data_IF_038364690678
#
_entry.id   IF_038364690678
#
_cell.length_a   1.000
_cell.length_b   1.000
_cell.length_c   1.000
_cell.angle_alpha   90.00
_cell.angle_beta   90.00
_cell.angle_gamma   90.00
#
_symmetry.space_group_name_H-M   'P 1'
#
loop_
_entity.id
_entity.type
_entity.pdbx_description
1 polymer ?
#
# COMPACT_ATOMS: atom_id res chain seq x y z
N UNK A 1 -30.10 34.09 -12.04
CA UNK A 1 -31.11 33.10 -12.39
C UNK A 1 -31.40 32.45 -10.73
N UNK A 2 -31.77 32.88 -10.04
CA UNK A 2 -32.31 32.52 -8.62
C UNK A 2 -32.45 31.16 -7.91
N UNK A 3 -32.15 30.90 -6.98
CA UNK A 3 -32.04 30.31 -5.95
C UNK A 3 -33.30 29.43 -6.14
N UNK A 4 -33.37 28.03 -6.39
CA UNK A 4 -34.28 27.02 -5.68
C UNK A 4 -33.55 26.45 -4.69
N UNK A 5 -33.40 26.76 -3.85
CA UNK A 5 -32.56 26.00 -2.60
C UNK A 5 -32.92 24.95 -1.87
N UNK A 6 -34.34 25.09 -1.88
CA UNK A 6 -35.85 24.42 -1.26
C UNK A 6 -37.34 24.29 -1.79
N UNK A 7 -37.26 22.53 -1.83
CA UNK A 7 -38.62 22.45 -2.52
C UNK A 7 -39.50 21.55 -1.48
N UNK A 8 -40.73 22.61 -1.37
CA UNK A 8 -41.75 22.10 -0.21
C UNK A 8 -42.06 20.23 -0.92
N UNK A 9 -42.52 20.52 -2.26
CA UNK A 9 -42.76 18.70 -2.76
C UNK A 9 -42.14 17.51 -2.81
N UNK A 10 -40.59 18.20 -2.73
CA UNK A 10 -39.13 17.32 -2.65
C UNK A 10 -39.16 16.69 -1.29
N UNK A 11 -39.70 15.45 -0.60
CA UNK A 11 -39.38 14.74 0.31
C UNK A 11 -37.96 14.53 0.87
N UNK A 12 -36.75 14.89 0.01
CA UNK A 12 -35.28 14.85 0.39
C UNK A 12 -35.53 16.22 0.66
N UNK A 13 -35.50 17.47 -0.02
CA UNK A 13 -35.52 19.24 0.31
C UNK A 13 -36.03 18.68 1.60
N UNK A 14 -37.01 18.72 2.71
CA UNK A 14 -37.43 18.76 3.51
C UNK A 14 -36.70 17.61 4.59
N UNK A 15 -35.98 16.39 4.20
CA UNK A 15 -35.55 15.75 4.82
C UNK A 15 -34.60 16.00 6.26
N UNK A 16 -34.84 15.64 7.30
CA UNK A 16 -33.61 16.44 8.47
C UNK A 16 -32.42 16.28 8.35
N UNK A 17 -31.84 14.60 7.52
CA UNK A 17 -30.56 14.77 7.48
C UNK A 17 -30.64 14.63 6.12
N UNK A 18 -30.68 15.84 5.41
CA UNK A 18 -30.81 16.02 3.70
C UNK A 18 -29.02 16.13 3.54
N UNK A 19 -28.21 17.24 4.23
CA UNK A 19 -26.97 17.40 4.00
C UNK A 19 -25.95 15.93 4.26
N UNK A 20 -26.45 14.97 5.26
CA UNK A 20 -26.02 13.73 4.95
C UNK A 20 -26.27 12.80 3.78
N UNK A 21 -27.03 12.80 3.36
CA UNK A 21 -27.57 12.21 2.44
C UNK A 21 -27.12 12.71 0.73
N UNK A 22 -26.65 14.04 0.94
CA UNK A 22 -26.21 14.97 0.07
C UNK A 22 -24.42 14.57 -0.46
N UNK A 23 -23.94 14.50 1.04
CA UNK A 23 -22.12 14.47 1.83
C UNK A 23 -22.55 12.99 0.81
N UNK A 24 -22.92 12.24 1.49
CA UNK A 24 -22.70 10.76 1.02
C UNK A 24 -22.67 10.38 -0.54
N UNK A 25 -23.44 11.15 -1.19
CA UNK A 25 -23.59 10.89 -2.31
C UNK A 25 -22.49 11.09 -3.02
N UNK A 26 -22.08 12.33 -2.61
CA UNK A 26 -21.14 13.33 -3.02
C UNK A 26 -19.40 12.13 -2.83
N UNK A 27 -19.74 11.54 -2.34
CA UNK A 27 -18.25 10.75 -1.78
C UNK A 27 -18.65 9.77 -2.49
N UNK A 28 -19.68 9.62 -3.50
CA UNK A 28 -19.25 8.53 -4.74
C UNK A 28 -20.01 7.00 -4.25
N UNK A 29 -20.79 6.99 -3.10
CA UNK A 29 -21.59 5.98 -2.22
C UNK A 29 -22.60 5.53 -3.55
N UNK A 30 -23.03 4.24 -3.91
CA UNK A 30 -23.95 4.04 -4.64
C UNK A 30 -25.68 3.91 -4.35
N UNK A 31 -26.24 4.83 -5.33
CA UNK A 31 -27.83 5.14 -4.69
C UNK A 31 -28.61 4.45 -4.09
N UNK A 32 -28.61 2.94 -4.37
CA UNK A 32 -29.38 2.02 -3.47
C UNK A 32 -28.83 1.55 -2.17
N UNK A 33 -27.20 1.77 -1.65
CA UNK A 33 -26.94 1.93 -0.41
C UNK A 33 -27.44 3.06 0.35
N UNK A 34 -27.44 4.35 -0.13
CA UNK A 34 -28.29 5.13 0.93
C UNK A 34 -29.31 5.61 0.77
N UNK A 35 -30.45 4.35 -0.25
CA UNK A 35 -31.91 4.82 -0.26
C UNK A 35 -31.86 3.91 1.03
N UNK A 36 -31.29 2.80 0.95
CA UNK A 36 -31.36 1.76 2.24
C UNK A 36 -31.10 1.84 3.51
N UNK A 37 -30.34 2.88 3.47
CA UNK A 37 -29.75 3.51 5.25
C UNK A 37 -30.71 4.35 5.22
N UNK A 38 -31.48 5.70 4.79
CA UNK A 38 -32.16 6.59 5.10
C UNK A 38 -33.64 6.20 4.64
N UNK A 39 -34.27 4.99 4.51
CA UNK A 39 -35.37 5.08 4.18
C UNK A 39 -35.89 5.95 2.87
N UNK A 40 -35.45 6.19 2.25
CA UNK A 40 -35.66 6.96 0.52
C UNK A 40 -35.89 6.13 -0.12
N UNK A 41 -36.53 6.80 -1.11
CA UNK A 41 -36.57 5.69 -2.76
C UNK A 41 -35.31 6.55 -3.49
N UNK A 42 -34.90 5.30 -4.25
CA UNK A 42 -33.33 5.78 -5.16
C UNK A 42 -33.84 6.94 -5.78
N UNK A 43 -34.90 7.29 -6.95
CA UNK A 43 -35.21 7.95 -7.68
C UNK A 43 -35.45 9.31 -7.10
N UNK A 44 -35.76 9.22 -6.32
CA UNK A 44 -35.96 10.73 -5.11
C UNK A 44 -34.71 11.19 -4.66
N UNK A 45 -33.54 10.57 -4.48
CA UNK A 45 -32.15 10.78 -4.51
C UNK A 45 -31.55 11.32 -6.05
N UNK A 46 -31.94 10.52 -6.81
CA UNK A 46 -31.29 10.96 -7.99
C UNK A 46 -31.95 12.18 -8.85
N UNK A 47 -33.34 12.49 -8.62
CA UNK A 47 -33.89 13.40 -8.94
C UNK A 47 -33.46 14.74 -8.09
N UNK A 48 -33.52 14.44 -6.83
CA UNK A 48 -33.04 15.40 -6.27
C UNK A 48 -31.66 16.26 -6.08
N UNK A 49 -30.41 15.39 -6.26
CA UNK A 49 -29.38 15.56 -6.76
C UNK A 49 -28.89 16.73 -8.19
N UNK A 50 -29.89 15.68 -9.04
CA UNK A 50 -30.03 16.56 -10.12
C UNK A 50 -30.80 18.15 -10.20
N UNK A 51 -31.53 17.92 -10.08
CA UNK A 51 -32.83 19.36 -9.93
C UNK A 51 -32.39 20.23 -8.94
N UNK A 52 -31.93 19.83 -7.67
CA UNK A 52 -31.98 20.80 -6.37
C UNK A 52 -30.55 21.10 -5.60
N UNK A 53 -29.83 20.39 -6.01
CA UNK A 53 -28.31 20.62 -5.56
C UNK A 53 -27.50 21.19 -6.73
N UNK A 54 -27.31 22.56 -6.43
CA UNK A 54 -26.63 23.58 -6.85
C UNK A 54 -25.20 23.14 -7.29
N UNK A 55 -24.26 23.43 -8.18
CA UNK A 55 -23.08 23.28 -8.40
C UNK A 55 -22.38 23.93 -6.75
N UNK A 56 -22.89 25.14 -6.66
CA UNK A 56 -22.41 25.74 -5.47
C UNK A 56 -22.18 24.61 -3.87
N UNK A 57 -23.45 24.43 -3.64
CA UNK A 57 -23.85 23.18 -2.83
C UNK A 57 -22.65 22.92 -2.49
N UNK A 58 -22.70 21.78 -4.11
CA UNK A 58 -21.63 20.35 -3.99
C UNK A 58 -19.93 21.18 -3.70
N UNK A 59 -19.68 22.30 -3.93
CA UNK A 59 -18.51 22.98 -3.91
C UNK A 59 -17.93 23.10 -2.82
N UNK A 60 -19.79 23.43 -1.75
CA UNK A 60 -19.55 23.49 -0.28
C UNK A 60 -19.09 22.53 0.51
N UNK A 61 -19.62 21.42 0.24
CA UNK A 61 -19.62 20.22 0.98
C UNK A 61 -18.17 19.63 0.62
N UNK A 62 -17.27 19.63 -0.79
CA UNK A 62 -16.07 19.03 -0.97
C UNK A 62 -15.15 20.44 -0.20
N UNK A 63 -15.68 21.10 0.07
CA UNK A 63 -14.30 22.59 0.60
C UNK A 63 -14.10 22.13 1.93
N UNK A 64 -15.21 21.19 3.18
CA UNK A 64 -14.71 20.46 3.95
C UNK A 64 -13.73 19.44 4.14
N UNK A 65 -13.12 19.11 2.90
CA UNK A 65 -12.73 18.06 2.58
C UNK A 65 -11.05 18.72 2.24
N UNK A 66 -10.26 18.65 3.04
CA UNK A 66 -8.70 19.72 3.34
C UNK A 66 -8.19 19.06 1.83
N UNK A 67 -8.36 17.95 1.05
CA UNK A 67 -7.82 17.61 0.01
C UNK A 67 -7.26 18.65 -1.11
N UNK A 68 -8.22 19.70 -1.45
CA UNK A 68 -8.02 20.83 -2.17
C UNK A 68 -6.62 22.01 -1.45
N UNK A 69 -6.46 21.43 0.22
CA UNK A 69 -5.15 22.65 0.45
C UNK A 69 -4.09 21.52 0.70
N UNK A 70 -4.52 20.59 0.64
CA UNK A 70 -3.03 19.38 1.10
C UNK A 70 -3.06 19.37 -1.32
N UNK A 71 -3.65 18.96 -2.00
CA UNK A 71 -3.05 19.02 -3.54
C UNK A 71 -2.39 20.60 -4.18
N UNK A 72 -3.15 21.59 -3.64
CA UNK A 72 -2.38 23.07 -3.61
C UNK A 72 -0.77 22.90 -2.89
N UNK A 73 -0.80 22.25 -1.94
CA UNK A 73 0.55 22.58 -1.18
C UNK A 73 1.19 20.92 -1.54
N UNK A 74 0.58 20.28 -2.60
CA UNK A 74 1.20 19.21 -3.16
C UNK A 74 2.17 19.59 -5.04
N UNK A 75 1.43 21.02 -5.07
CA UNK A 75 1.37 21.62 -6.66
C UNK A 75 2.84 22.66 -6.32
N UNK A 76 3.02 23.19 -4.85
CA UNK A 76 4.28 24.21 -4.93
C UNK A 76 5.51 23.84 -5.17
N UNK A 77 5.97 23.00 -4.83
CA UNK A 77 7.04 22.59 -4.80
C UNK A 77 7.02 20.87 -4.33
N UNK A 78 7.79 20.02 -4.99
CA UNK A 78 8.89 18.98 -4.84
C UNK A 78 8.36 18.13 -3.55
N UNK A 79 7.24 17.87 -3.97
CA UNK A 79 6.66 16.44 -3.09
C UNK A 79 7.08 15.09 -3.54
N UNK A 80 7.53 14.38 -2.45
CA UNK A 80 8.24 12.76 -3.07
C UNK A 80 7.00 12.25 -2.99
N UNK A 81 7.18 10.83 -4.27
CA UNK A 81 6.62 9.77 -4.60
C UNK A 81 5.62 9.38 -3.23
N UNK A 82 6.26 8.96 -2.10
CA UNK A 82 5.51 8.70 -0.84
C UNK A 82 4.52 9.17 -0.36
N UNK A 83 4.77 10.91 -0.02
CA UNK A 83 3.86 11.95 -0.13
C UNK A 83 2.47 11.82 -0.83
N UNK A 84 3.20 11.93 -2.21
CA UNK A 84 1.67 11.54 -3.07
C UNK A 84 0.87 10.40 -2.58
N UNK A 85 1.53 9.32 -2.21
CA UNK A 85 1.22 8.22 -1.70
C UNK A 85 0.16 8.10 -0.65
N UNK A 86 0.94 8.59 0.88
CA UNK A 86 -0.05 9.10 1.77
C UNK A 86 -1.19 10.08 1.43
N UNK A 87 -1.14 10.96 0.71
CA UNK A 87 -2.45 11.82 0.27
C UNK A 87 -3.49 10.69 -0.39
N UNK A 88 -2.88 10.24 -1.01
CA UNK A 88 -4.02 9.34 -1.61
C UNK A 88 -4.31 8.14 -1.27
N UNK A 89 -3.72 7.25 -0.11
CA UNK A 89 -3.67 6.77 1.20
C UNK A 89 -5.12 7.37 1.51
N UNK A 90 -4.59 8.47 2.49
CA UNK A 90 -5.82 9.18 3.27
C UNK A 90 -7.46 9.48 2.63
N UNK A 91 -7.05 9.74 0.93
CA UNK A 91 -8.02 10.07 0.69
C UNK A 91 -9.27 8.82 0.64
N UNK A 92 -8.46 7.20 -0.10
CA UNK A 92 -8.69 6.32 -0.21
C UNK A 92 -9.57 5.81 0.74
N UNK A 93 -9.12 5.76 2.30
CA UNK A 93 -8.92 5.25 3.63
C UNK A 93 -10.81 6.16 3.97
N UNK A 94 -10.37 7.36 3.60
CA UNK A 94 -11.92 8.40 4.06
C UNK A 94 -13.14 7.98 3.48
N UNK A 95 -13.14 7.45 1.74
CA UNK A 95 -14.25 6.80 0.87
C UNK A 95 -14.43 5.61 1.49
N UNK A 96 -13.62 5.08 1.63
CA UNK A 96 -13.58 3.05 2.74
C UNK A 96 -14.57 3.66 3.79
N UNK A 97 -14.51 4.35 4.48
CA UNK A 97 -15.06 4.33 6.18
C UNK A 97 -16.44 4.80 5.53
N UNK A 98 -16.42 5.77 4.96
CA UNK A 98 -17.68 6.33 4.33
C UNK A 98 -18.45 5.10 3.99
N UNK A 99 -18.10 4.69 2.67
CA UNK A 99 -19.01 3.31 2.33
C UNK A 99 -19.25 2.10 2.76
N UNK A 100 -18.21 1.89 3.90
CA UNK A 100 -18.70 0.92 5.13
C UNK A 100 -19.70 1.47 6.17
N UNK A 101 -19.95 2.78 6.51
CA UNK A 101 -20.68 3.51 7.51
C UNK A 101 -22.18 3.48 6.98
N UNK A 102 -22.43 3.54 5.24
CA UNK A 102 -23.57 3.56 5.02
C UNK A 102 -24.14 2.02 3.52
N UNK A 103 -23.08 0.76 4.77
CA UNK A 103 -22.71 -0.83 4.03
C UNK A 103 -22.77 -0.82 2.79
N UNK A 104 -22.42 0.03 1.67
CA UNK A 104 -21.95 0.20 0.54
C UNK A 104 -21.14 -1.35 0.22
N UNK A 105 -21.32 -2.63 0.19
CA UNK A 105 -20.38 -3.67 0.35
C UNK A 105 -19.68 -3.57 -0.76
N UNK A 106 -20.03 -3.26 -1.94
CA UNK A 106 -19.64 -3.09 -3.50
C UNK A 106 -18.32 -2.23 -3.75
N UNK A 107 -18.63 -0.82 -3.25
CA UNK A 107 -18.20 0.35 -2.91
C UNK A 107 -16.80 -0.05 -2.12
N UNK A 108 -17.22 -0.67 -1.05
CA UNK A 108 -16.46 -1.27 0.25
C UNK A 108 -15.30 -2.49 -0.68
N UNK A 109 -15.92 -3.38 -1.21
CA UNK A 109 -14.95 -4.18 -1.72
C UNK A 109 -14.04 -3.54 -2.84
N UNK A 110 -14.07 -2.55 -3.89
CA UNK A 110 -13.42 -1.78 -4.74
C UNK A 110 -12.74 -0.77 -3.94
N UNK A 111 -12.86 -0.20 -2.89
CA UNK A 111 -11.86 0.45 -2.23
C UNK A 111 -10.97 -0.50 -1.50
N UNK A 112 -11.34 -1.43 -0.89
CA UNK A 112 -10.29 -2.46 -0.20
C UNK A 112 -8.72 -2.84 -1.16
N UNK A 113 -9.59 -3.14 -2.87
CA UNK A 113 -8.19 -3.56 -3.13
C UNK A 113 -7.61 -2.68 -3.60
N UNK A 114 -8.14 -1.45 -4.19
CA UNK A 114 -7.14 0.13 -4.80
C UNK A 114 -6.26 -0.07 -3.08
N UNK A 115 -7.01 0.24 -1.99
CA UNK A 115 -6.20 0.67 -0.50
C UNK A 115 -4.95 -0.40 -0.61
N UNK A 116 -5.24 -1.40 -0.97
CA UNK A 116 -4.18 -2.74 -0.90
C UNK A 116 -3.32 -1.99 -1.72
N UNK A 117 -3.33 -2.13 -3.44
CA UNK A 117 -2.51 -1.98 -4.44
C UNK A 117 -1.39 -0.58 -3.90
N UNK A 118 -2.38 0.72 -2.97
CA UNK A 118 -1.39 1.61 -2.92
C UNK A 118 -0.60 1.52 -1.21
N UNK A 119 -1.02 0.34 -0.66
CA UNK A 119 0.04 -0.25 0.55
C UNK A 119 0.88 -1.00 0.12
N UNK A 120 0.57 -1.63 -0.78
CA UNK A 120 2.29 -2.94 -1.79
C UNK A 120 3.40 -1.80 -2.17
N UNK A 121 2.70 -0.45 -2.92
CA UNK A 121 3.65 0.19 -3.72
C UNK A 121 4.26 0.95 -3.11
N UNK A 122 3.54 1.95 -1.41
CA UNK A 122 4.23 2.17 -0.33
C UNK A 122 5.15 1.18 0.10
N UNK A 123 5.03 0.26 0.44
CA UNK A 123 6.06 -0.89 1.11
C UNK A 123 7.08 -0.92 -0.20
N UNK A 124 6.50 -1.08 -1.58
CA UNK A 124 7.78 -1.48 -2.32
C UNK A 124 8.59 -0.07 -2.27
N UNK A 125 8.35 1.40 -2.23
CA UNK A 125 9.06 2.28 -2.36
C UNK A 125 9.98 2.29 -1.00
N UNK A 126 9.45 2.67 0.63
CA UNK A 126 10.28 2.15 1.64
C UNK A 126 10.90 0.78 1.69
N UNK A 127 10.89 0.09 0.61
CA UNK A 127 11.74 -1.28 1.04
C UNK A 127 11.21 -1.79 2.42
N UNK A 128 10.32 -1.99 3.02
CA UNK A 128 9.29 -2.30 4.27
C UNK A 128 9.06 -4.05 4.18
N UNK A 129 8.95 -3.96 2.62
CA UNK A 129 8.21 -5.64 1.83
C UNK A 129 9.57 -5.95 2.27
N UNK A 130 10.68 -5.96 1.61
CA UNK A 130 12.26 -6.25 1.81
C UNK A 130 12.67 -6.88 3.17
N UNK A 131 12.09 -5.80 4.51
CA UNK A 131 12.19 -6.35 5.90
C UNK A 131 11.82 -7.58 6.11
N UNK A 132 10.19 -7.45 5.82
CA UNK A 132 9.22 -8.66 6.08
C UNK A 132 9.49 -9.53 6.06
N UNK A 133 9.83 -10.07 4.28
CA UNK A 133 10.54 -11.15 3.93
C UNK A 133 12.32 -11.13 3.88
N UNK A 134 12.68 -11.95 5.07
CA UNK A 134 14.67 -12.11 4.57
C UNK A 134 14.64 -12.69 3.18
N UNK A 135 14.11 -12.58 1.89
CA UNK A 135 14.66 -13.07 0.73
C UNK A 135 16.15 -12.70 0.57
N UNK A 136 16.41 -13.51 0.60
CA UNK A 136 17.86 -14.36 0.56
C UNK A 136 18.80 -13.33 0.12
N UNK A 137 19.79 -13.47 1.33
CA UNK A 137 20.99 -12.38 1.20
C UNK A 137 21.66 -13.17 0.12
N UNK A 138 21.73 -12.86 -1.08
CA UNK A 138 22.73 -13.21 -1.87
C UNK A 138 24.10 -12.94 -1.46
N UNK A 139 24.66 -14.32 -0.91
CA UNK A 139 25.98 -14.06 -0.63
C UNK A 139 27.08 -14.01 -1.99
N UNK A 140 27.50 -12.79 -2.45
CA UNK A 140 28.09 -12.70 -3.52
C UNK A 140 29.40 -12.88 -3.15
N UNK A 141 29.92 -13.09 -2.07
CA UNK A 141 30.95 -13.96 -1.92
C UNK A 141 31.14 -15.32 -1.93
N UNK A 142 30.18 -16.27 -1.43
CA UNK A 142 30.05 -17.46 -1.84
C UNK A 142 29.89 -18.03 -3.40
N UNK A 143 28.58 -17.10 -3.62
CA UNK A 143 28.49 -16.98 -5.20
C UNK A 143 29.77 -17.35 -6.02
N UNK A 144 31.04 -16.02 -5.71
CA UNK A 144 32.10 -16.02 -6.43
C UNK A 144 33.57 -16.95 -6.02
N UNK A 145 33.48 -17.14 -5.16
CA UNK A 145 34.48 -18.31 -4.79
C UNK A 145 34.00 -19.96 -5.14
N UNK A 146 32.52 -19.83 -5.27
CA UNK A 146 32.23 -21.03 -6.17
C UNK A 146 31.70 -20.60 -7.45
N UNK A 147 32.82 -19.90 -8.45
CA UNK A 147 32.18 -19.57 -9.42
C UNK A 147 33.35 -20.38 -10.14
N UNK A 148 32.94 -20.52 -11.45
CA UNK A 148 33.93 -21.15 -12.30
C UNK A 148 35.35 -20.41 -12.71
N UNK A 149 34.84 -18.50 -12.55
CA UNK A 149 36.13 -18.45 -13.28
C UNK A 149 37.22 -17.88 -11.89
N UNK A 150 35.97 -17.97 -11.18
CA UNK A 150 37.37 -18.61 -9.60
C UNK A 150 38.39 -19.71 -9.67
N UNK A 151 37.71 -20.75 -10.17
CA UNK A 151 38.14 -21.97 -10.29
C UNK A 151 39.66 -21.65 -11.31
N UNK A 152 39.07 -21.27 -12.56
CA UNK A 152 40.19 -20.70 -13.27
C UNK A 152 41.74 -20.27 -12.92
N UNK A 153 41.30 -18.91 -12.05
CA UNK A 153 42.50 -18.23 -11.42
C UNK A 153 43.18 -19.55 -10.49
N UNK A 154 42.67 -20.15 -10.07
CA UNK A 154 43.52 -20.78 -8.86
C UNK A 154 44.17 -22.42 -9.77
N UNK A 155 43.98 -22.55 -11.04
CA UNK A 155 44.36 -23.69 -11.99
C UNK A 155 45.54 -22.58 -12.79
N UNK A 156 45.26 -21.14 -12.92
CA UNK A 156 46.32 -20.31 -13.30
C UNK A 156 46.96 -20.12 -12.58
N UNK A 157 47.04 -19.81 -11.06
CA UNK A 157 48.09 -19.72 -9.91
C UNK A 157 49.14 -20.90 -10.29
N UNK A 158 48.23 -21.92 -9.97
CA UNK A 158 49.10 -23.10 -9.98
C UNK A 158 49.88 -23.74 -11.16
N UNK A 159 49.12 -23.60 -12.51
CA UNK A 159 49.73 -23.89 -13.60
C UNK A 159 51.26 -22.92 -13.85
N UNK A 160 51.21 -21.57 -13.15
CA UNK A 160 52.19 -20.37 -13.69
C UNK A 160 53.68 -20.37 -12.55
N UNK A 161 52.89 -20.66 -11.55
CA UNK A 161 54.14 -21.16 -10.13
C UNK A 161 54.45 -22.65 -10.24
N UNK A 162 54.26 -23.64 -11.10
CA UNK A 162 55.13 -25.08 -11.12
C UNK A 162 56.54 -25.22 -11.25
N UNK A 163 57.02 -24.03 -11.57
CA UNK A 163 58.45 -23.96 -11.27
C UNK A 163 59.23 -23.70 -9.95
N UNK A 164 58.19 -22.91 -9.10
CA UNK A 164 58.26 -22.34 -7.95
C UNK A 164 57.71 -23.18 -6.50
N UNK A 165 58.03 -23.95 -6.14
CA UNK A 165 57.43 -24.61 -5.37
C UNK A 165 57.38 -24.17 -3.79
N UNK A 166 57.92 -23.16 -3.33
CA UNK A 166 57.63 -22.41 -2.12
C UNK A 166 57.21 -21.49 -2.47
N UNK A 167 57.25 -20.95 -3.26
CA UNK A 167 55.77 -19.39 -3.99
C UNK A 167 54.52 -20.47 -4.09
N UNK A 168 54.65 -21.34 -4.51
CA UNK A 168 53.14 -21.98 -4.68
C UNK A 168 52.62 -22.24 -3.78
N UNK A 169 53.20 -23.00 -1.80
CA UNK A 169 52.75 -23.50 -1.00
C UNK A 169 52.03 -22.47 -0.20
N UNK A 170 52.71 -20.93 -0.09
CA UNK A 170 52.57 -19.75 0.24
C UNK A 170 50.87 -19.36 -0.49
N UNK A 171 51.28 -19.40 -1.59
CA UNK A 171 49.37 -19.40 -2.49
C UNK A 171 48.41 -19.87 -1.93
N UNK A 172 48.77 -21.31 -1.92
CA UNK A 172 47.71 -22.13 -1.72
C UNK A 172 47.53 -22.18 -0.24
N UNK A 173 48.12 -22.20 0.77
CA UNK A 173 47.71 -21.14 2.31
C UNK A 173 47.13 -20.76 2.17
N UNK A 174 46.98 -19.41 1.36
CA UNK A 174 46.63 -18.07 1.49
C UNK A 174 44.81 -18.36 0.77
N UNK A 175 44.53 -19.34 -0.15
CA UNK A 175 43.68 -19.62 -0.81
C UNK A 175 42.37 -20.43 0.37
N UNK A 176 43.50 -21.23 1.13
CA UNK A 176 42.52 -22.11 2.29
C UNK A 176 41.94 -21.03 3.10
N UNK A 177 42.87 -19.97 3.60
CA UNK A 177 42.43 -19.45 4.88
C UNK A 177 41.11 -18.35 3.77
N UNK A 178 41.11 -18.14 2.85
CA UNK A 178 40.04 -17.40 2.44
C UNK A 178 39.29 -18.22 1.91
N UNK A 179 38.78 -19.47 1.61
CA UNK A 179 37.62 -20.30 1.69
C UNK A 179 37.16 -20.44 2.69
N UNK A 180 38.10 -20.78 4.28
CA UNK A 180 37.30 -21.32 5.27
C UNK A 180 36.97 -19.82 5.56
N UNK A 181 37.06 -18.52 5.57
CA UNK A 181 36.78 -17.56 5.98
C UNK A 181 35.45 -17.42 5.35
N UNK A 182 35.02 -18.09 4.02
CA UNK A 182 33.74 -18.11 3.58
C UNK A 182 32.76 -19.28 3.94
N UNK A 183 33.67 -20.20 4.06
CA UNK A 183 32.39 -21.72 4.56
C UNK A 183 31.33 -21.29 5.26
N UNK A 184 29.94 -21.59 4.71
CA UNK A 184 28.82 -21.67 5.27
C UNK A 184 28.63 -22.20 6.43
N UNK A 185 28.39 -21.71 7.55
CA UNK A 185 28.18 -22.25 8.76
C UNK A 185 26.80 -23.37 8.96
N UNK A 186 26.90 -24.43 9.00
CA UNK A 186 26.12 -25.67 9.10
C UNK A 186 25.73 -25.37 10.56
N UNK A 187 24.11 -24.89 10.72
CA UNK A 187 23.10 -25.09 11.34
C UNK A 187 22.00 -23.91 11.77
N UNK A 188 20.96 -23.85 11.43
CA UNK A 188 19.93 -22.76 11.90
C UNK A 188 19.00 -23.01 10.76
N UNK A 189 18.13 -24.53 10.62
CA UNK A 189 17.01 -24.58 10.57
C UNK A 189 15.99 -23.72 11.68
N UNK A 190 15.41 -22.62 10.96
CA UNK A 190 14.37 -21.75 12.14
C UNK A 190 13.29 -22.28 11.62
N UNK A 191 13.19 -23.71 12.36
CA UNK A 191 11.51 -23.57 13.16
C UNK A 191 11.10 -22.47 13.87
N UNK A 192 10.05 -22.17 13.10
CA UNK A 192 8.77 -21.05 13.64
C UNK A 192 8.28 -21.69 14.31
N UNK A 193 8.45 -21.55 15.68
CA UNK A 193 7.75 -22.38 16.72
C UNK A 193 6.09 -21.27 16.72
N UNK A 194 5.26 -21.53 16.27
CA UNK A 194 3.64 -21.43 15.92
C UNK A 194 3.07 -21.55 17.55
N UNK A 195 3.21 -20.95 18.73
CA UNK A 195 2.66 -20.95 19.55
C UNK A 195 1.10 -20.90 19.33
N UNK A 196 0.10 -22.12 19.48
CA UNK A 196 -1.14 -21.92 19.25
C UNK A 196 -1.57 -21.50 20.65
N UNK A 197 -2.42 -20.18 19.47
CA UNK A 197 -3.67 -19.51 20.64
C UNK A 197 -4.78 -19.44 20.87
N UNK A 198 -4.75 -21.35 21.57
CA UNK A 198 -6.27 -22.00 22.34
C UNK A 198 -6.18 -21.34 23.80
N UNK A 199 -6.67 -19.99 24.08
CA UNK A 199 -7.41 -20.02 25.47
C UNK A 199 -7.22 -19.02 25.63
N UNK A 200 -8.14 -17.76 25.31
CA UNK A 200 -8.82 -16.57 25.92
C UNK A 200 -10.28 -16.38 25.79
N UNK A 201 -10.30 -17.61 25.47
CA UNK A 201 -12.26 -17.16 25.79
C UNK A 201 -12.81 -18.52 26.34
N UNK A 202 -13.02 -18.25 28.05
CA UNK A 202 -13.74 -19.57 28.93
C UNK A 202 -13.29 -18.19 30.36
N UNK A 203 -13.85 -17.05 30.01
CA UNK A 203 -14.52 -16.51 31.84
C UNK A 203 -14.79 -15.20 31.69
#
# INVERSE_FOLDING_TARGET
>A
MGRRSHNSRCKLCTHPERARIEMTRLAGVGLDAIAAQFDVSRDSIWRHMKDHVSEDDKAAYLADIPLQELLAKAADEGLSLLDFFKIVRATLMKQFQLAASVNDRRAVASLAGRLNEVLVSIGGVTGEMLRLAPSSITNNTAVFVNSPVFADLQAMLVSKLAGHPEALSRVVEGLQELEAKTAPVPGGAMLIDAKSLEAAHAA
#
